data_IF_968514710234
#
_entry.id   IF_968514710234
#
_cell.length_a   1.000
_cell.length_b   1.000
_cell.length_c   1.000
_cell.angle_alpha   90.00
_cell.angle_beta   90.00
_cell.angle_gamma   90.00
#
_symmetry.space_group_name_H-M   'P 1'
#
loop_
_entity.id
_entity.type
_entity.pdbx_description
1 polymer ?
#
# COMPACT_ATOMS: atom_id res chain seq x y z
N UNK A 1 4.67 -0.76 5.01
CA UNK A 1 5.40 0.65 4.54
C UNK A 1 6.70 1.38 4.98
N UNK A 2 6.90 2.24 4.42
CA UNK A 2 8.20 2.90 4.96
C UNK A 2 8.25 4.36 4.78
N UNK A 3 8.74 5.22 5.67
CA UNK A 3 8.46 6.53 5.84
C UNK A 3 9.93 7.42 5.56
N UNK A 4 10.35 8.34 4.99
CA UNK A 4 11.08 9.29 3.75
C UNK A 4 11.61 10.50 5.09
N UNK A 5 11.74 10.42 6.04
CA UNK A 5 11.78 11.37 6.80
C UNK A 5 11.98 13.07 5.98
N UNK A 6 13.40 12.78 5.41
CA UNK A 6 13.78 13.95 4.31
C UNK A 6 13.10 14.10 3.40
N UNK A 7 12.50 13.92 2.77
CA UNK A 7 12.03 13.88 1.15
C UNK A 7 10.32 14.14 1.46
N UNK A 8 9.62 13.71 3.27
CA UNK A 8 8.49 14.04 3.12
C UNK A 8 7.45 12.96 2.49
N UNK A 9 8.06 11.39 2.39
CA UNK A 9 7.71 10.98 1.41
C UNK A 9 7.16 9.23 2.07
N UNK A 10 5.90 9.19 1.38
CA UNK A 10 5.51 7.99 2.34
C UNK A 10 5.19 7.04 1.58
N UNK A 11 5.80 5.52 1.16
CA UNK A 11 5.71 4.71 0.24
C UNK A 11 4.90 3.64 1.40
N UNK A 12 4.10 3.26 0.19
CA UNK A 12 3.39 1.77 0.47
C UNK A 12 3.64 0.47 -0.61
N UNK A 13 3.54 -0.73 0.19
CA UNK A 13 3.93 -1.81 -0.36
C UNK A 13 2.72 -3.14 -0.47
N UNK A 14 1.90 -3.08 -0.78
CA UNK A 14 0.91 -4.16 -0.82
C UNK A 14 1.09 -5.37 -1.59
N UNK A 15 1.42 -6.61 -1.14
CA UNK A 15 1.26 -8.02 -1.41
C UNK A 15 0.29 -8.58 -1.66
N UNK A 16 -0.62 -9.30 -2.24
CA UNK A 16 -2.10 -9.76 -2.85
C UNK A 16 -1.79 -10.90 -3.49
N UNK A 17 -2.18 -12.03 -3.03
CA UNK A 17 -2.55 -13.45 -3.07
C UNK A 17 -3.48 -14.09 -3.46
N UNK A 18 -3.75 -14.75 -4.53
CA UNK A 18 -4.79 -15.72 -4.76
C UNK A 18 -4.60 -16.75 -4.49
N UNK A 19 -5.49 -16.69 -3.09
CA UNK A 19 -5.43 -18.43 -2.78
C UNK A 19 -6.39 -19.38 -3.12
N UNK A 20 -7.13 -18.76 -4.02
CA UNK A 20 -8.45 -19.75 -4.26
C UNK A 20 -7.88 -20.62 -6.29
N UNK A 21 -8.38 -21.41 -6.54
CA UNK A 21 -8.12 -22.91 -7.63
C UNK A 21 -8.52 -21.71 -8.52
N UNK A 22 -9.25 -20.36 -8.96
CA UNK A 22 -9.61 -20.24 -10.08
C UNK A 22 -8.60 -18.41 -10.36
N UNK A 23 -8.81 -18.36 -11.37
CA UNK A 23 -8.58 -16.62 -11.74
C UNK A 23 -9.00 -15.76 -11.19
N UNK A 24 -8.96 -15.09 -10.62
CA UNK A 24 -9.62 -13.85 -9.92
C UNK A 24 -9.62 -12.52 -10.60
N UNK A 25 -10.79 -11.89 -10.60
CA UNK A 25 -10.30 -10.15 -11.13
C UNK A 25 -10.71 -9.02 -9.92
N UNK A 26 -9.94 -8.32 -10.19
CA UNK A 26 -10.27 -7.57 -8.71
C UNK A 26 -9.60 -6.09 -8.93
N UNK A 27 -10.05 -5.07 -8.52
CA UNK A 27 -9.45 -3.21 -7.87
C UNK A 27 -8.76 -3.48 -6.83
N UNK A 28 -8.00 -2.40 -6.62
CA UNK A 28 -6.91 -2.64 -5.91
C UNK A 28 -7.16 -0.84 -5.45
N UNK A 29 -6.70 -0.48 -4.18
CA UNK A 29 -6.70 1.33 -4.27
C UNK A 29 -5.96 1.25 -2.75
N UNK A 30 -4.91 2.12 -2.47
CA UNK A 30 -4.91 2.18 -1.47
C UNK A 30 -5.44 3.49 -0.06
N UNK A 31 -5.72 3.19 1.06
CA UNK A 31 -6.41 3.84 1.46
C UNK A 31 -6.08 4.39 2.77
N UNK A 32 -5.81 5.37 3.24
CA UNK A 32 -5.72 6.34 4.69
C UNK A 32 -6.76 6.21 5.44
N UNK A 33 -6.29 4.90 6.21
CA UNK A 33 -7.68 4.76 7.61
C UNK A 33 -7.76 5.82 8.86
N UNK A 34 -6.54 6.73 8.83
CA UNK A 34 -6.23 7.59 9.72
C UNK A 34 -6.90 9.13 9.47
N UNK A 35 -7.39 10.18 10.16
CA UNK A 35 -7.69 11.42 9.76
C UNK A 35 -6.43 11.84 9.75
N UNK A 36 -5.30 11.81 10.71
CA UNK A 36 -4.06 12.10 10.79
C UNK A 36 -3.54 12.53 9.27
N UNK A 37 -3.39 10.92 9.14
CA UNK A 37 -2.46 9.94 7.88
C UNK A 37 -2.94 10.84 6.65
N UNK A 38 -4.94 11.05 6.47
CA UNK A 38 -5.42 11.56 5.39
C UNK A 38 -5.04 12.61 5.20
N UNK A 39 -5.11 13.67 6.29
CA UNK A 39 -4.38 15.32 6.51
C UNK A 39 -3.03 15.42 5.36
N UNK A 40 -2.34 14.30 6.36
CA UNK A 40 -1.16 14.74 5.88
C UNK A 40 -0.72 14.41 4.22
N UNK A 41 -1.18 13.05 4.04
CA UNK A 41 -1.11 13.00 2.28
C UNK A 41 -2.00 13.84 1.54
N UNK A 42 -3.12 14.27 2.11
CA UNK A 42 -3.98 14.85 1.30
C UNK A 42 -5.05 14.30 0.57
N UNK A 43 -4.89 12.88 1.07
CA UNK A 43 -6.09 12.20 -0.17
C UNK A 43 -6.13 10.89 0.69
N UNK A 44 -7.59 11.07 0.64
CA UNK A 44 -8.24 9.74 1.54
C UNK A 44 -8.00 8.41 0.51
N UNK A 45 -8.38 8.26 -0.61
CA UNK A 45 -7.84 6.69 -1.28
C UNK A 45 -7.39 7.29 -2.90
N UNK A 46 -6.72 5.96 -3.13
CA UNK A 46 -5.93 6.30 -4.50
C UNK A 46 -6.08 5.10 -5.26
N UNK A 47 -6.83 4.61 -6.01
CA UNK A 47 -6.76 3.84 -7.28
C UNK A 47 -5.33 3.16 -7.67
N UNK A 48 -4.99 1.94 -7.84
CA UNK A 48 -3.58 1.22 -8.02
C UNK A 48 -3.94 1.21 -9.63
N UNK A 49 -3.14 1.36 -10.09
CA UNK A 49 -3.12 1.41 -11.84
C UNK A 49 -2.63 0.73 -12.54
N UNK A 50 -1.27 0.02 -11.95
CA UNK A 50 -0.10 -0.67 -12.26
C UNK A 50 0.39 -1.84 -11.07
N UNK A 51 0.42 -3.23 -11.74
CA UNK A 51 1.39 -4.19 -10.52
C UNK A 51 2.89 -4.35 -10.88
N UNK A 52 3.71 -5.06 -10.12
CA UNK A 52 4.95 -5.24 -10.30
C UNK A 52 5.05 -6.29 -11.30
N UNK A 53 4.17 -6.79 -12.06
CA UNK A 53 4.05 -7.63 -13.04
C UNK A 53 3.68 -6.24 -14.62
N UNK A 54 3.15 -5.31 -14.13
CA UNK A 54 2.89 -4.56 -15.56
C UNK A 54 1.63 -5.11 -15.75
N UNK A 55 0.92 -5.73 -14.94
CA UNK A 55 -0.87 -5.74 -15.14
C UNK A 55 -1.51 -4.73 -15.27
N UNK A 56 -2.65 -4.36 -15.47
CA UNK A 56 -3.86 -3.04 -15.31
C UNK A 56 -4.91 -3.56 -14.46
N UNK A 57 -5.47 -2.70 -14.09
CA UNK A 57 -6.90 -2.54 -13.56
C UNK A 57 -8.14 -3.16 -14.68
N UNK A 58 -9.31 -3.57 -14.43
CA UNK A 58 -9.08 -4.79 -13.35
C UNK A 58 -8.02 -5.82 -13.38
N UNK A 59 -7.06 -6.14 -12.16
CA UNK A 59 -5.90 -6.93 -12.19
C UNK A 59 -6.71 -8.32 -12.22
N UNK A 60 -5.68 -9.19 -13.15
CA UNK A 60 -6.20 -10.45 -13.50
C UNK A 60 -4.79 -11.60 -12.82
N UNK A 61 -5.61 -12.25 -11.38
CA UNK A 61 -4.34 -13.15 -10.63
C UNK A 61 -4.62 -14.69 -10.81
N UNK A 62 -4.00 -15.40 -11.28
CA UNK A 62 -3.83 -17.12 -11.59
C UNK A 62 -4.23 -17.39 -9.96
N UNK A 63 -4.83 -18.79 -9.87
CA UNK A 63 -4.50 -19.61 -8.72
C UNK A 63 -3.07 -19.52 -8.28
N UNK A 64 -2.98 -19.58 -6.96
CA UNK A 64 -1.94 -19.12 -6.20
C UNK A 64 -0.88 -18.33 -6.39
N UNK A 65 -1.22 -17.25 -7.24
CA UNK A 65 -0.18 -16.20 -7.62
C UNK A 65 -0.51 -15.32 -6.84
N UNK A 66 0.86 -14.59 -6.79
CA UNK A 66 0.82 -13.21 -6.22
C UNK A 66 1.14 -11.98 -7.17
N UNK A 67 0.62 -10.80 -6.43
CA UNK A 67 1.27 -9.45 -7.12
C UNK A 67 1.86 -8.82 -5.88
N UNK A 68 2.59 -7.54 -6.53
CA UNK A 68 3.06 -6.59 -5.18
C UNK A 68 2.82 -5.24 -6.15
N UNK A 69 1.88 -4.23 -5.19
CA UNK A 69 1.62 -3.06 -5.62
C UNK A 69 2.64 -1.63 -4.95
N UNK A 70 3.02 -0.92 -5.56
CA UNK A 70 3.86 -0.17 -4.88
C UNK A 70 3.37 1.58 -5.11
N UNK A 71 3.20 2.37 -4.43
CA UNK A 71 2.81 3.66 -4.38
C UNK A 71 3.63 4.74 -3.47
N UNK A 72 3.74 5.69 -3.88
CA UNK A 72 4.54 6.88 -3.30
C UNK A 72 3.71 8.28 -3.24
N UNK A 73 3.59 8.81 -1.76
CA UNK A 73 2.81 9.76 -1.15
C UNK A 73 3.51 10.55 -0.99
N UNK A 74 3.53 11.66 -1.72
CA UNK A 74 4.17 13.37 -0.85
C UNK A 74 3.34 13.85 0.75
N UNK A 75 3.80 14.35 1.69
CA UNK A 75 2.66 14.38 2.52
C UNK A 75 3.27 16.00 2.89
N UNK A 76 2.34 17.02 3.81
CA UNK A 76 2.70 17.85 3.94
C UNK A 76 3.47 18.21 5.00
N UNK A 77 3.22 17.48 5.84
CA UNK A 77 4.28 17.67 7.25
C UNK A 77 4.93 15.96 7.40
N UNK A 78 5.42 15.76 8.51
CA UNK A 78 6.34 14.41 9.12
C UNK A 78 5.25 13.89 9.31
N UNK A 79 5.61 12.56 9.32
CA UNK A 79 4.96 11.20 9.93
C UNK A 79 4.95 10.84 10.91
N UNK A 80 4.13 10.38 12.14
CA UNK A 80 5.00 9.85 13.16
C UNK A 80 4.61 8.49 13.18
N UNK A 81 5.17 7.74 13.92
CA UNK A 81 5.06 6.20 14.08
C UNK A 81 3.30 6.10 14.64
N UNK A 82 3.14 6.66 15.32
CA UNK A 82 1.39 6.48 15.89
C UNK A 82 0.70 6.77 14.61
N UNK A 83 0.65 7.47 13.64
CA UNK A 83 -0.03 7.77 12.83
C UNK A 83 0.18 6.54 11.51
N UNK A 84 1.44 6.32 11.36
CA UNK A 84 1.49 4.48 10.51
C UNK A 84 0.98 3.95 11.00
N UNK A 85 1.15 3.71 12.07
CA UNK A 85 0.93 2.45 13.07
C UNK A 85 -0.74 2.04 13.03
N UNK A 86 -1.16 1.07 11.44
CA UNK A 86 -2.56 0.59 11.63
C UNK A 86 -2.90 2.67 10.53
N UNK A 87 -2.38 2.74 9.91
CA UNK A 87 -2.43 4.12 9.35
C UNK A 87 -3.12 4.48 7.63
N UNK A 88 -2.67 2.94 7.19
CA UNK A 88 -2.89 3.14 5.44
C UNK A 88 -3.18 1.33 5.72
N UNK A 89 -4.19 1.45 4.82
CA UNK A 89 -5.10 -0.07 4.22
C UNK A 89 -4.51 -0.15 2.89
N UNK A 90 -4.58 -1.47 2.48
CA UNK A 90 -5.21 -1.98 1.31
C UNK A 90 -6.76 -2.09 0.79
N UNK A 91 -7.41 -1.71 0.15
CA UNK A 91 -8.61 -2.24 -0.61
C UNK A 91 -8.34 -2.87 -1.87
N UNK A 92 -9.03 -3.75 -1.40
CA UNK A 92 -9.66 -5.21 -2.46
C UNK A 92 -11.10 -5.17 -2.97
N UNK A 93 -11.50 -4.82 -4.53
CA UNK A 93 -12.85 -4.62 -4.67
C UNK A 93 -12.94 -5.81 -5.74
N UNK A 94 -14.05 -7.20 -5.43
CA UNK A 94 -14.11 -8.13 -6.47
C UNK A 94 -15.22 -8.12 -6.32
N UNK A 95 -16.15 -8.12 -7.43
CA UNK A 95 -17.71 -8.40 -7.80
C UNK A 95 -18.60 -8.69 -6.48
N UNK A 96 -18.53 -7.51 -6.41
CA UNK A 96 -19.56 -7.00 -5.20
C UNK A 96 -19.21 -7.00 -3.80
N UNK A 97 -17.95 -7.38 -3.77
CA UNK A 97 -17.02 -7.79 -1.89
C UNK A 97 -15.90 -6.50 -2.06
N UNK A 98 -15.72 -6.05 -1.33
CA UNK A 98 -14.68 -5.46 -0.70
C UNK A 98 -14.29 -5.46 0.77
N UNK A 99 -12.97 -6.07 0.41
CA UNK A 99 -12.11 -6.09 2.06
C UNK A 99 -11.44 -4.87 2.15
N UNK A 100 -11.07 -4.28 3.10
CA UNK A 100 -10.18 -3.29 3.72
C UNK A 100 -8.92 -4.60 4.37
N UNK A 101 -7.95 -4.37 4.38
CA UNK A 101 -6.77 -4.60 4.91
C UNK A 101 -5.65 -3.86 5.34
N UNK A 102 -5.37 -3.55 6.57
CA UNK A 102 -4.55 -2.38 7.00
C UNK A 102 -3.35 -3.07 6.76
N UNK A 103 -2.19 -1.96 6.49
CA UNK A 103 -1.05 -2.53 6.13
C UNK A 103 -0.13 -2.07 7.09
N UNK A 104 1.04 -3.03 7.65
CA UNK A 104 1.74 -2.93 8.83
C UNK A 104 2.85 -1.91 8.18
N UNK A 105 3.29 -1.22 9.47
CA UNK A 105 4.60 -0.68 9.45
C UNK A 105 5.47 -1.31 9.49
N UNK A 106 7.03 -1.32 8.94
CA UNK A 106 7.51 -2.14 9.27
C UNK A 106 8.41 -0.98 9.62
N UNK A 107 9.23 -1.09 10.48
CA UNK A 107 10.94 -0.79 10.72
C UNK A 107 11.62 -1.30 9.60
N UNK A 108 11.61 -0.45 8.68
CA UNK A 108 13.50 -1.00 8.21
C UNK A 108 14.42 -0.15 8.87
N UNK A 109 14.83 -1.02 9.52
CA UNK A 109 16.47 -0.51 10.50
C UNK A 109 17.07 -0.29 8.92
N UNK A 110 17.22 0.99 9.14
CA UNK A 110 18.41 1.95 7.85
C UNK A 110 19.16 0.54 7.90
N UNK A 111 20.22 0.11 6.94
CA UNK A 111 21.37 -0.41 6.63
C UNK A 111 22.60 0.37 7.63
N UNK A 112 22.51 0.32 8.98
CA UNK A 112 23.82 1.30 8.97
C UNK A 112 24.86 0.74 8.07
N UNK A 113 25.32 2.14 7.92
CA UNK A 113 26.20 2.58 6.63
C UNK A 113 27.40 1.80 7.40
N UNK A 114 28.62 1.04 7.09
CA UNK A 114 29.37 0.95 7.24
C UNK A 114 30.60 1.91 7.06
N UNK A 115 30.76 2.90 8.05
CA UNK A 115 31.20 4.20 8.46
C UNK A 115 33.31 3.69 8.36
N UNK A 116 33.85 4.40 7.37
CA UNK A 116 34.83 4.04 7.15
C UNK A 116 36.24 3.61 7.02
#
# INVERSE_FOLDING_TARGET
>A
MRWHEQENELEVYAAVANTTEREVSFEASVVMLKTETREAAGVESTPLETDDRNGKTPFRLAPHNETVFHRSFKTNRPLTQAMLTKGVGIQIASSGKSYLIPISYGEVEAASSPNP
#
